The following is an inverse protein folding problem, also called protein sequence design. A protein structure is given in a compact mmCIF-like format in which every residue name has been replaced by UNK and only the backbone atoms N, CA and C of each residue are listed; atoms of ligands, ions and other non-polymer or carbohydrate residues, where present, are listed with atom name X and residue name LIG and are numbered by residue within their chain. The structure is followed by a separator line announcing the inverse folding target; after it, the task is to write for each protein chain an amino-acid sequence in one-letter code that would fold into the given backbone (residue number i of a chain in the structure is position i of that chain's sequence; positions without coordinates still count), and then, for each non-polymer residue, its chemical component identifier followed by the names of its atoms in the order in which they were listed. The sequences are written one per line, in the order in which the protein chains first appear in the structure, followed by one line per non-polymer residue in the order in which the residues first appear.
data_IF_911998695103
#
_entry.id   IF_911998695103
#
_cell.length_a   1.000
_cell.length_b   1.000
_cell.length_c   1.000
_cell.angle_alpha   90.00
_cell.angle_beta   90.00
_cell.angle_gamma   90.00
#
_symmetry.space_group_name_H-M   'P 1'
#
loop_
_entity.id
_entity.type
_entity.pdbx_description
1 polymer ?
#
# COMPACT_ATOMS: atom_id res chain seq x y z
N UNK A 1 -11.18 -14.67 -63.44
CA UNK A 1 -11.83 -15.17 -62.39
C UNK A 1 -11.92 -13.66 -61.23
N UNK A 2 -12.29 -13.32 -60.22
CA UNK A 2 -12.64 -12.56 -59.72
C UNK A 2 -11.80 -12.60 -58.45
N UNK A 3 -10.91 -12.10 -58.06
CA UNK A 3 -10.18 -12.59 -56.72
C UNK A 3 -11.40 -11.70 -55.44
N UNK A 4 -11.92 -12.39 -54.43
CA UNK A 4 -12.93 -12.12 -53.49
C UNK A 4 -11.53 -11.15 -51.84
N UNK A 5 -11.44 -10.54 -51.91
CA UNK A 5 -10.50 -10.27 -50.90
C UNK A 5 -11.43 -9.92 -49.34
N UNK A 6 -11.45 -11.49 -48.34
CA UNK A 6 -12.02 -11.33 -47.47
C UNK A 6 -11.27 -10.24 -46.87
N UNK A 7 -12.60 -10.03 -46.20
CA UNK A 7 -12.25 -8.73 -45.03
C UNK A 7 -11.36 -9.26 -43.48
N UNK A 8 -10.81 -9.18 -42.99
CA UNK A 8 -10.19 -9.31 -41.58
C UNK A 8 -11.01 -8.88 -40.72
N UNK A 9 -12.44 -9.88 -39.80
CA UNK A 9 -12.66 -9.20 -38.73
C UNK A 9 -12.17 -9.08 -37.56
N UNK A 10 -11.72 -7.75 -36.89
CA UNK A 10 -10.44 -7.79 -35.61
C UNK A 10 -11.60 -8.80 -34.60
N UNK A 11 -10.55 -9.71 -33.97
CA UNK A 11 -11.18 -10.47 -33.03
C UNK A 11 -10.99 -9.69 -31.79
N UNK A 12 -11.97 -9.19 -31.14
CA UNK A 12 -12.14 -8.44 -29.74
C UNK A 12 -11.39 -9.30 -29.18
N UNK A 13 -10.96 -9.62 -28.56
CA UNK A 13 -9.77 -10.31 -26.91
C UNK A 13 -10.94 -9.46 -25.90
N UNK A 14 -11.92 -9.97 -26.13
CA UNK A 14 -13.15 -9.75 -24.63
C UNK A 14 -12.18 -10.83 -24.06
N UNK A 15 -11.05 -10.43 -22.93
CA UNK A 15 -10.24 -10.82 -22.34
C UNK A 15 -10.75 -10.90 -20.99
N UNK A 16 -12.06 -11.97 -21.45
CA UNK A 16 -12.80 -13.40 -19.65
C UNK A 16 -11.84 -12.41 -18.90
N UNK A 17 -12.92 -12.57 -17.97
CA UNK A 17 -12.56 -12.38 -15.78
C UNK A 17 -11.43 -13.23 -16.20
N UNK A 18 -10.27 -12.54 -15.10
CA UNK A 18 -9.50 -13.16 -14.48
C UNK A 18 -9.89 -12.61 -12.84
N UNK A 19 -10.48 -13.80 -11.91
CA UNK A 19 -10.19 -12.93 -10.55
C UNK A 19 -8.91 -13.12 -10.07
N UNK A 20 -8.12 -11.85 -10.11
CA UNK A 20 -6.54 -11.71 -10.05
C UNK A 20 -6.31 -11.58 -8.80
N UNK A 21 -6.74 -12.54 -7.63
CA UNK A 21 -6.28 -11.85 -6.28
C UNK A 21 -5.39 -12.44 -5.59
N UNK A 22 -4.61 -12.76 -5.88
CA UNK A 22 -3.06 -13.21 -5.40
C UNK A 22 -2.30 -12.20 -5.77
N UNK A 23 -2.25 -11.94 -6.79
CA UNK A 23 -0.64 -11.18 -7.04
C UNK A 23 -1.04 -9.70 -6.74
N UNK A 24 -2.34 -9.19 -6.84
CA UNK A 24 -2.69 -7.83 -6.05
C UNK A 24 -2.45 -7.79 -4.85
N UNK A 25 -2.72 -8.48 -3.83
CA UNK A 25 -2.61 -8.74 -2.64
C UNK A 25 -1.20 -8.78 -2.04
N UNK A 26 0.12 -9.15 -3.17
CA UNK A 26 1.57 -9.38 -2.41
C UNK A 26 2.17 -8.17 -2.91
N UNK A 27 1.51 -7.94 -4.53
CA UNK A 27 1.98 -6.28 -4.80
C UNK A 27 1.71 -5.00 -3.63
N UNK A 28 0.49 -5.22 -3.90
CA UNK A 28 -0.18 -4.51 -2.10
C UNK A 28 0.52 -4.56 -0.90
N UNK A 29 1.13 -5.69 -0.30
CA UNK A 29 1.76 -5.65 0.69
C UNK A 29 3.15 -5.32 0.86
N UNK A 30 3.85 -5.77 -0.67
CA UNK A 30 5.25 -4.85 -0.78
C UNK A 30 5.03 -3.38 -0.62
N UNK A 31 4.44 -2.94 -1.53
CA UNK A 31 4.44 -1.77 -1.22
C UNK A 31 4.28 -1.17 -0.07
N UNK A 32 3.33 -1.57 1.12
CA UNK A 32 3.09 -0.75 1.73
C UNK A 32 4.31 -1.27 3.13
N UNK A 33 4.80 -2.30 3.26
CA UNK A 33 6.04 -2.49 3.90
C UNK A 33 6.57 -1.47 3.59
N UNK A 34 7.19 -1.52 2.19
CA UNK A 34 8.42 -0.64 1.52
C UNK A 34 8.08 0.81 2.11
N UNK A 35 6.70 1.22 2.46
CA UNK A 35 6.56 2.64 2.85
C UNK A 35 6.90 2.45 4.20
N UNK A 36 6.29 1.50 4.89
CA UNK A 36 6.38 1.87 6.54
C UNK A 36 8.05 1.54 7.22
N UNK A 37 9.00 0.80 6.02
CA UNK A 37 10.15 1.22 6.18
C UNK A 37 10.76 2.62 5.78
N UNK A 38 10.36 3.62 5.05
CA UNK A 38 10.41 5.14 4.76
C UNK A 38 9.64 5.87 6.09
N UNK A 39 8.43 5.70 6.29
CA UNK A 39 7.55 6.39 7.18
C UNK A 39 8.30 6.34 8.98
N UNK A 40 8.84 5.52 9.23
CA UNK A 40 8.63 4.59 10.81
C UNK A 40 10.59 4.70 10.60
N UNK A 41 10.99 6.07 11.75
CA UNK A 41 12.36 6.36 11.72
C UNK A 41 12.99 4.85 12.17
N UNK A 42 13.95 4.33 12.01
CA UNK A 42 15.12 3.58 12.51
C UNK A 42 14.70 2.62 11.75
N UNK A 43 13.56 1.98 10.94
CA UNK A 43 13.16 0.90 10.24
C UNK A 43 13.03 0.61 9.01
N UNK A 44 14.00 1.78 8.62
CA UNK A 44 14.65 1.69 7.08
C UNK A 44 15.39 0.20 6.37
N UNK A 45 16.47 -0.60 7.15
CA UNK A 45 17.24 -1.39 7.32
C UNK A 45 16.30 -2.91 7.46
N UNK A 46 15.31 -3.03 8.29
CA UNK A 46 14.54 -4.01 8.64
C UNK A 46 13.81 -4.90 7.74
N UNK A 47 14.49 -5.77 7.78
CA UNK A 47 14.19 -6.82 6.80
C UNK A 47 13.11 -7.54 7.02
N UNK A 48 12.91 -8.20 8.71
CA UNK A 48 11.66 -8.87 9.33
C UNK A 48 10.39 -8.31 9.26
N UNK A 49 9.40 -8.41 8.53
CA UNK A 49 8.45 -8.24 8.28
C UNK A 49 7.51 -7.90 9.40
N UNK A 50 7.23 -9.16 10.52
CA UNK A 50 6.84 -8.89 11.64
C UNK A 50 7.30 -7.65 12.54
N UNK A 51 9.16 -8.21 12.42
CA UNK A 51 9.55 -6.90 13.30
C UNK A 51 9.08 -5.14 12.71
N UNK A 52 9.17 -4.83 12.06
CA UNK A 52 8.27 -3.29 10.93
C UNK A 52 7.12 -3.94 11.46
N UNK A 53 6.40 -4.45 11.61
CA UNK A 53 5.03 -4.55 12.05
C UNK A 53 4.95 -3.67 13.19
N UNK A 54 5.58 -4.47 14.18
CA UNK A 54 5.83 -4.13 15.76
C UNK A 54 6.40 -2.98 15.75
N UNK A 55 7.37 -2.43 15.31
CA UNK A 55 7.84 -1.30 15.36
C UNK A 55 6.95 -0.14 15.01
N UNK A 56 6.25 -0.76 13.93
CA UNK A 56 5.17 0.69 13.41
C UNK A 56 3.69 1.23 14.59
N UNK A 57 3.75 -0.72 14.88
CA UNK A 57 2.48 -0.02 15.79
C UNK A 57 2.92 0.26 17.13
N UNK A 58 4.44 0.32 17.77
CA UNK A 58 4.81 0.95 19.26
C UNK A 58 5.37 2.42 18.34
N UNK A 59 5.72 3.24 17.85
CA UNK A 59 5.76 4.24 17.12
C UNK A 59 4.35 4.65 16.99
N UNK A 60 3.21 4.56 16.09
CA UNK A 60 1.91 4.97 15.98
C UNK A 60 1.32 5.06 17.67
N UNK A 61 2.35 4.26 18.91
CA UNK A 61 1.40 4.18 20.24
C UNK A 61 2.15 5.21 21.05
N UNK A 62 3.25 5.74 20.69
CA UNK A 62 4.08 6.87 21.07
C UNK A 62 3.77 7.93 20.32
N UNK A 63 2.98 7.87 19.32
CA UNK A 63 2.53 9.26 19.05
C UNK A 63 1.14 9.69 19.18
N UNK A 64 0.43 8.64 19.74
CA UNK A 64 -0.84 9.24 20.19
C UNK A 64 -0.95 9.67 21.87
N UNK A 65 -0.23 9.26 22.67
CA UNK A 65 0.12 9.39 23.47
C UNK A 65 0.60 11.34 23.75
N UNK A 66 1.97 11.58 22.73
CA UNK A 66 2.45 12.66 22.52
C UNK A 66 1.42 13.32 22.03
N UNK A 67 0.40 13.39 21.05
CA UNK A 67 -0.77 13.79 20.39
C UNK A 67 -1.92 14.47 21.48
N UNK A 68 -1.62 13.59 22.64
CA UNK A 68 -2.48 13.35 23.85
C UNK A 68 -2.11 14.17 24.87
N UNK A 69 -0.79 14.04 24.88
CA UNK A 69 0.07 15.22 25.95
C UNK A 69 0.26 16.98 25.36
N UNK A 70 0.00 17.22 23.87
CA UNK A 70 0.05 17.96 22.75
C UNK A 70 -1.09 18.88 23.51
N UNK A 71 -2.20 18.04 23.11
CA UNK A 71 -3.73 18.43 23.76
C UNK A 71 -4.18 19.45 25.17
N UNK A 72 -3.37 18.39 26.26
CA UNK A 72 -3.69 18.91 27.03
C UNK A 72 -2.90 20.50 27.49
N UNK A 73 -1.77 20.11 26.77
CA UNK A 73 -0.72 21.87 26.92
C UNK A 73 -1.66 22.57 26.00
N UNK A 74 -2.22 22.32 24.63
CA UNK A 74 -3.00 23.41 23.81
C UNK A 74 -4.36 23.87 24.74
N UNK A 75 -4.74 22.90 25.44
CA UNK A 75 -6.15 23.54 26.53
C UNK A 75 -5.60 24.18 27.49
N UNK A 76 -3.93 24.43 28.11
CA UNK A 76 -3.79 25.17 28.66
C UNK A 76 -3.30 26.64 28.31
N UNK A 77 -3.08 26.71 27.09
CA UNK A 77 -1.86 27.47 26.31
C UNK A 77 -3.61 28.30 25.65
N UNK A 78 -4.04 27.72 25.64
CA UNK A 78 -5.78 28.43 25.10
C UNK A 78 -5.54 28.54 23.36
N UNK A 79 -5.02 27.19 22.91
CA UNK A 79 -4.90 27.21 21.39
C UNK A 79 -6.17 26.16 21.02
#
# INVERSE_FOLDING_TARGET
MKVVTCKKVKKHRGRRGRKGKPRFLETFMRRNLGILRRTIPGCEDVEEEEALILKSIQHLMLLKSQVTLLRKLADVCGV
#
